data_IF_869792897462
#
_entry.id   IF_869792897462
#
_cell.length_a   1.000
_cell.length_b   1.000
_cell.length_c   1.000
_cell.angle_alpha   90.00
_cell.angle_beta   90.00
_cell.angle_gamma   90.00
#
_symmetry.space_group_name_H-M   'P 1'
#
loop_
_entity.id
_entity.type
_entity.pdbx_description
1 polymer ?
#
# COMPACT_ATOMS: atom_id res chain seq x y z
N UNK A 1 7.16 -6.38 8.97
CA UNK A 1 6.03 -6.70 8.19
C UNK A 1 5.75 -5.23 7.29
N UNK A 2 5.57 -5.53 5.96
CA UNK A 2 5.04 -4.95 4.84
C UNK A 2 3.92 -4.74 4.71
N UNK A 3 2.83 -4.13 4.13
CA UNK A 3 1.58 -4.07 3.56
C UNK A 3 1.45 -3.40 2.24
N UNK A 4 0.89 -4.37 1.53
CA UNK A 4 0.38 -3.92 0.69
C UNK A 4 -1.19 -3.55 -0.36
N UNK A 5 -1.90 -2.87 -0.80
CA UNK A 5 -3.33 -2.79 -0.88
C UNK A 5 -3.19 -2.59 -2.73
N UNK A 6 -3.78 -3.77 -3.29
CA UNK A 6 -4.61 -3.76 -4.78
C UNK A 6 -5.42 -4.33 -5.21
N UNK A 7 -6.07 -4.03 -5.99
CA UNK A 7 -7.45 -4.80 -6.66
C UNK A 7 -6.62 -6.11 -7.40
N UNK A 8 -5.58 -5.70 -7.70
CA UNK A 8 -5.30 -7.01 -8.48
C UNK A 8 -4.18 -7.68 -8.19
N UNK A 9 -4.89 -9.30 -8.38
CA UNK A 9 -4.18 -10.22 -7.35
C UNK A 9 -3.16 -10.77 -8.50
N UNK A 10 -2.80 -10.58 -9.33
CA UNK A 10 -1.56 -10.87 -10.10
C UNK A 10 -0.23 -9.89 -9.43
N UNK A 11 -0.39 -8.79 -8.93
CA UNK A 11 0.46 -7.70 -7.93
C UNK A 11 0.62 -8.46 -6.95
N UNK A 12 -0.63 -8.70 -5.99
CA UNK A 12 -0.12 -9.85 -4.81
C UNK A 12 0.43 -10.92 -5.25
N UNK A 13 0.53 -11.59 -6.25
CA UNK A 13 1.48 -12.97 -6.24
C UNK A 13 2.75 -12.24 -6.28
N UNK A 14 2.97 -11.36 -7.42
CA UNK A 14 4.45 -10.97 -7.88
C UNK A 14 4.76 -10.18 -6.66
N UNK A 15 4.20 -9.55 -5.50
CA UNK A 15 4.77 -9.22 -4.25
C UNK A 15 5.38 -9.94 -3.48
N UNK A 16 4.46 -11.34 -3.61
CA UNK A 16 4.48 -12.23 -2.33
C UNK A 16 5.79 -13.34 -2.69
N UNK A 17 5.99 -13.24 -3.98
CA UNK A 17 7.61 -13.84 -4.41
C UNK A 17 8.51 -12.98 -4.27
N UNK A 18 8.39 -11.98 -4.77
CA UNK A 18 9.62 -10.93 -4.49
C UNK A 18 10.17 -10.86 -2.53
N UNK A 19 9.01 -11.07 -2.10
CA UNK A 19 8.89 -11.00 -0.35
C UNK A 19 9.43 -12.30 -0.36
N UNK A 20 8.66 -12.96 -0.54
CA UNK A 20 10.01 -15.07 0.29
C UNK A 20 11.54 -15.11 -0.36
N UNK A 21 11.56 -14.03 -1.85
CA UNK A 21 12.90 -14.32 -2.01
C UNK A 21 13.83 -13.20 -1.15
N UNK A 22 13.37 -12.22 -0.76
CA UNK A 22 14.05 -11.31 0.02
C UNK A 22 13.79 -11.67 1.74
N UNK A 23 12.69 -12.56 1.96
CA UNK A 23 12.90 -13.24 3.61
C UNK A 23 12.23 -11.65 3.98
N UNK A 24 11.29 -11.40 3.57
CA UNK A 24 10.69 -10.02 3.94
C UNK A 24 8.81 -10.70 4.47
N UNK A 25 8.93 -10.42 5.60
CA UNK A 25 7.16 -10.56 5.63
C UNK A 25 5.68 -9.66 5.10
N UNK A 26 5.41 -9.94 4.03
CA UNK A 26 4.44 -8.98 3.28
C UNK A 26 2.83 -9.35 3.66
N UNK A 27 2.29 -8.84 4.05
CA UNK A 27 0.74 -9.18 3.77
C UNK A 27 0.07 -7.95 2.73
N UNK A 28 -1.26 -9.30 2.14
CA UNK A 28 -1.82 -8.30 1.17
C UNK A 28 -3.02 -8.34 0.73
N UNK A 29 -3.79 -7.02 1.17
CA UNK A 29 -5.15 -6.46 0.99
C UNK A 29 -5.84 -5.89 -0.39
N UNK A 30 -6.96 -6.47 -0.82
CA UNK A 30 -7.82 -6.39 -1.85
C UNK A 30 -8.55 -4.94 -1.83
N UNK A 31 -8.74 -4.00 -0.36
CA UNK A 31 -9.20 -2.89 0.14
C UNK A 31 -8.50 -2.41 1.26
N UNK A 32 -8.77 -1.14 1.04
CA UNK A 32 -8.10 -0.23 2.59
C UNK A 32 -8.99 -0.56 3.75
N UNK A 33 -10.20 -1.18 3.62
CA UNK A 33 -11.06 -1.67 4.78
C UNK A 33 -10.43 -2.48 5.36
N UNK A 34 -10.60 -3.97 4.70
CA UNK A 34 -9.66 -5.24 4.88
C UNK A 34 -8.27 -5.04 5.89
N UNK A 35 -7.47 -3.80 5.34
CA UNK A 35 -6.47 -3.59 5.63
C UNK A 35 -6.69 -3.04 7.18
N UNK A 36 -7.32 -2.07 7.40
CA UNK A 36 -7.55 -1.45 8.54
C UNK A 36 -8.25 -2.26 9.65
N UNK A 37 -8.83 -3.16 8.94
CA UNK A 37 -9.81 -4.55 10.15
C UNK A 37 -8.58 -5.54 10.22
N UNK A 38 -7.81 -5.63 9.79
CA UNK A 38 -6.60 -6.48 10.02
C UNK A 38 -5.76 -5.69 11.44
N UNK A 39 -5.33 -4.32 10.64
CA UNK A 39 -4.47 -3.60 11.43
C UNK A 39 -5.06 -3.68 13.12
N UNK A 40 -6.46 -2.80 13.01
CA UNK A 40 -6.75 -2.89 14.30
C UNK A 40 -6.72 -4.29 15.25
N UNK A 41 -7.04 -5.56 14.25
CA UNK A 41 -6.73 -6.73 15.39
C UNK A 41 -5.27 -7.46 15.72
N UNK A 42 -4.58 -6.42 14.53
CA UNK A 42 -3.13 -7.54 14.94
C UNK A 42 -1.96 -6.81 15.87
N UNK A 43 -2.72 -5.79 16.40
CA UNK A 43 -1.54 -4.64 17.19
C UNK A 43 -0.11 -4.42 16.74
N UNK A 44 0.30 -4.81 15.68
CA UNK A 44 1.46 -4.39 14.71
C UNK A 44 1.27 -3.34 13.60
N UNK A 45 2.29 -2.72 14.60
CA UNK A 45 2.73 -1.71 13.62
C UNK A 45 3.26 -1.92 12.14
N UNK A 46 3.04 -1.50 10.94
CA UNK A 46 3.53 -1.83 9.82
C UNK A 46 4.68 -1.02 9.62
N UNK A 47 5.70 -1.65 9.12
CA UNK A 47 7.03 -0.59 8.58
C UNK A 47 6.53 0.26 7.84
N UNK A 48 5.93 -0.56 6.33
CA UNK A 48 5.58 0.45 5.23
C UNK A 48 4.20 0.15 4.69
N UNK A 49 3.55 0.74 4.20
CA UNK A 49 2.02 0.09 3.65
C UNK A 49 2.12 1.00 1.87
N UNK A 50 1.94 0.13 0.91
CA UNK A 50 1.74 0.45 -0.33
C UNK A 50 0.96 0.21 -0.49
N UNK A 51 -0.37 0.92 -1.31
CA UNK A 51 -1.55 1.33 -1.88
C UNK A 51 -1.51 1.86 -3.39
N UNK A 52 -1.93 1.36 -4.43
CA UNK A 52 -2.09 1.30 -5.64
C UNK A 52 -3.15 2.72 -5.42
N UNK A 53 -2.78 3.50 -6.49
CA UNK A 53 -3.32 4.73 -7.08
C UNK A 53 -5.05 4.44 -7.41
N UNK A 54 -5.03 2.95 -7.93
CA UNK A 54 -6.38 2.70 -8.57
C UNK A 54 -6.77 1.23 -8.12
N UNK A 55 -8.08 1.53 -6.72
CA UNK A 55 -8.29 0.39 -6.59
C UNK A 55 -9.43 -0.14 -6.77
N UNK A 56 -9.59 0.13 -7.93
CA UNK A 56 -11.36 -0.42 -8.53
C UNK A 56 -12.59 0.57 -8.55
N UNK A 57 -13.45 0.39 -8.94
CA UNK A 57 -14.67 1.07 -8.57
C UNK A 57 -14.65 2.77 -8.30
N UNK A 58 -13.44 3.19 -9.45
CA UNK A 58 -13.36 4.42 -9.10
C UNK A 58 -13.04 5.06 -7.54
N UNK A 59 -12.24 3.98 -7.11
CA UNK A 59 -11.62 4.35 -5.83
C UNK A 59 -10.04 4.65 -6.00
N UNK A 60 -9.64 6.08 -5.70
CA UNK A 60 -8.38 6.58 -5.94
C UNK A 60 -7.79 6.24 -4.04
N UNK A 61 -6.73 5.46 -4.72
CA UNK A 61 -5.71 5.17 -3.41
C UNK A 61 -5.32 6.32 -2.73
N UNK A 62 -4.75 7.53 -3.09
CA UNK A 62 -4.27 8.69 -2.96
C UNK A 62 -4.78 9.27 -1.83
N UNK A 63 -6.45 9.04 -2.01
CA UNK A 63 -7.62 9.60 -1.40
C UNK A 63 -7.60 8.96 -0.42
N UNK A 64 -8.28 7.58 -0.44
CA UNK A 64 -8.19 6.40 0.23
C UNK A 64 -7.06 6.31 1.67
N UNK A 65 -5.50 6.82 1.42
CA UNK A 65 -4.39 6.64 1.91
C UNK A 65 -4.59 7.43 3.17
N UNK A 66 -5.96 8.65 3.15
CA UNK A 66 -5.80 9.57 4.18
C UNK A 66 -6.52 8.59 5.23
N UNK A 67 -7.40 7.48 5.21
CA UNK A 67 -7.37 6.85 6.03
C UNK A 67 -7.14 6.15 6.74
N UNK A 68 -5.72 5.85 6.34
CA UNK A 68 -4.25 5.50 7.08
C UNK A 68 -3.61 6.00 8.10
N UNK A 69 -3.12 7.32 7.15
CA UNK A 69 -3.24 8.52 8.12
C UNK A 69 -3.65 9.16 9.12
N UNK A 70 -4.87 8.85 9.17
CA UNK A 70 -5.49 9.40 10.48
C UNK A 70 -5.46 7.76 11.33
N UNK A 71 -5.26 7.16 10.93
CA UNK A 71 -4.78 5.99 12.05
C UNK A 71 -3.40 6.19 12.20
N UNK A 72 -2.65 6.63 12.24
CA UNK A 72 -1.56 6.67 12.69
C UNK A 72 -0.20 7.02 11.66
N UNK A 73 -0.24 5.72 10.95
CA UNK A 73 0.44 5.41 10.22
C UNK A 73 1.32 6.29 8.93
N UNK A 74 2.26 6.38 8.78
CA UNK A 74 3.25 7.70 8.18
C UNK A 74 4.60 7.10 7.13
N UNK A 75 4.16 6.04 7.17
CA UNK A 75 5.10 4.95 6.10
C UNK A 75 4.26 4.56 5.05
N UNK A 76 3.23 5.52 4.49
CA UNK A 76 1.94 5.57 3.04
C UNK A 76 3.36 5.69 2.17
N UNK A 77 2.75 4.87 0.59
CA UNK A 77 3.49 5.09 -0.32
C UNK A 77 2.31 4.34 -1.44
N UNK A 78 2.50 5.27 -2.47
CA UNK A 78 1.98 4.75 -3.54
C UNK A 78 2.67 3.81 -4.56
N UNK A 79 2.00 2.79 -5.30
CA UNK A 79 2.60 2.25 -5.84
C UNK A 79 1.50 1.25 -7.08
N UNK A 80 2.17 2.64 -7.71
CA UNK A 80 1.42 2.60 -9.27
C UNK A 80 2.51 2.41 -10.28
N UNK A 81 2.04 2.59 -11.32
CA UNK A 81 2.35 2.50 -12.99
C UNK A 81 2.35 3.72 -13.79
N UNK A 82 1.58 4.79 -12.89
CA UNK A 82 1.78 6.26 -13.01
C UNK A 82 2.76 7.03 -12.24
N UNK A 83 3.53 8.54 -13.31
CA UNK A 83 4.30 8.88 -12.86
C UNK A 83 3.32 10.42 -12.06
N UNK A 84 3.96 10.55 -10.85
CA UNK A 84 3.06 11.32 -9.89
C UNK A 84 4.34 12.24 -10.04
N UNK A 85 3.90 13.61 -9.98
CA UNK A 85 4.98 14.72 -9.83
C UNK A 85 4.77 14.72 -8.39
N UNK A 86 5.79 15.77 -7.21
CA UNK A 86 5.80 16.16 -6.16
C UNK A 86 4.80 16.72 -5.66
N UNK A 87 4.32 17.61 -6.44
CA UNK A 87 2.96 18.74 -6.13
C UNK A 87 2.16 17.93 -6.24
N UNK A 88 1.55 16.33 -6.76
CA UNK A 88 0.31 15.64 -6.86
C UNK A 88 0.24 14.53 -5.80
N UNK A 89 1.49 14.40 -4.77
CA UNK A 89 1.36 13.40 -4.32
C UNK A 89 0.47 14.45 -2.62
N UNK A 90 -0.14 13.78 -2.20
CA UNK A 90 -0.67 14.26 -0.77
C UNK A 90 0.37 14.60 -0.04
N UNK A 91 -0.13 14.95 1.34
CA UNK A 91 1.19 15.35 2.43
C UNK A 91 0.72 13.89 3.40
N UNK A 92 -0.22 13.48 3.24
CA UNK A 92 -0.22 11.82 3.93
C UNK A 92 0.86 10.84 2.69
N UNK A 93 1.06 11.35 2.44
CA UNK A 93 1.43 10.00 1.46
C UNK A 93 3.55 9.96 1.44
N UNK A 94 4.08 9.75 1.54
CA UNK A 94 5.53 10.24 1.70
C UNK A 94 6.19 9.91 0.73
N UNK A 95 5.56 9.10 -0.75
CA UNK A 95 6.28 9.33 -2.06
C UNK A 95 5.34 8.02 -3.14
N UNK A 96 5.99 8.01 -4.21
CA UNK A 96 5.66 7.04 -5.35
C UNK A 96 6.66 6.03 -5.60
N UNK A 97 6.28 4.76 -5.63
CA UNK A 97 6.96 3.89 -6.34
C UNK A 97 6.24 2.92 -7.70
N UNK A 98 7.01 2.34 -8.23
CA UNK A 98 6.87 1.64 -9.58
C UNK A 98 5.51 0.51 -9.10
N UNK A 99 5.08 -0.65 -9.44
CA UNK A 99 4.42 -1.66 -9.29
C UNK A 99 5.10 -2.73 -9.04
N UNK A 100 6.50 -2.25 -9.17
CA UNK A 100 7.64 -3.33 -9.06
C UNK A 100 7.76 -3.53 -7.11
N UNK A 101 7.63 -4.28 -6.18
CA UNK A 101 8.28 -4.54 -4.87
C UNK A 101 9.68 -3.97 -4.96
N UNK A 102 10.48 -2.95 -3.75
CA UNK A 102 11.01 -2.41 -3.30
C UNK A 102 12.17 -3.03 -2.74
N UNK A 103 12.18 -4.23 -2.51
CA UNK A 103 12.85 -4.71 -2.03
C UNK A 103 13.13 -6.35 -2.71
#
# INVERSE_FOLDING_TARGET
MIILIDDDKLIHMSWKLAAQKAEVELVTFFTVDEALEFLEKSEVMPEAIYIDSQLGHNIKGEIEARRLFDCGFTEIYLASGLKFKPEEIPPYIKGSITKRAPF
#
